data_IF_879080926180
#
_entry.id   IF_879080926180
#
_cell.length_a   1.000
_cell.length_b   1.000
_cell.length_c   1.000
_cell.angle_alpha   90.00
_cell.angle_beta   90.00
_cell.angle_gamma   90.00
#
_symmetry.space_group_name_H-M   'P 1'
#
loop_
_entity.id
_entity.type
_entity.pdbx_description
1 polymer ?
#
# COMPACT_ATOMS: atom_id res chain seq x y z
N UNK A 1 26.41 25.57 -34.51
CA UNK A 1 27.53 24.69 -34.05
C UNK A 1 28.01 23.68 -35.51
N UNK A 2 29.25 23.53 -35.41
CA UNK A 2 29.71 22.73 -36.30
C UNK A 2 30.04 21.61 -35.90
N UNK A 3 28.82 20.74 -36.78
CA UNK A 3 29.06 19.11 -36.23
C UNK A 3 30.29 18.35 -36.54
N UNK A 4 31.19 18.74 -37.50
CA UNK A 4 32.28 18.14 -37.47
C UNK A 4 32.94 18.18 -36.43
N UNK A 5 33.29 18.89 -35.62
CA UNK A 5 34.15 19.45 -34.76
C UNK A 5 33.79 18.09 -32.91
N UNK A 6 32.27 18.22 -33.28
CA UNK A 6 31.47 17.09 -31.84
C UNK A 6 32.24 15.58 -32.18
N UNK A 7 32.87 15.22 -33.26
CA UNK A 7 33.27 13.92 -33.83
C UNK A 7 34.46 13.31 -33.23
N UNK A 8 35.33 14.41 -32.73
CA UNK A 8 36.88 14.91 -32.38
C UNK A 8 36.85 14.70 -30.79
N UNK A 9 36.41 15.86 -30.58
CA UNK A 9 36.33 15.87 -29.02
C UNK A 9 34.46 15.92 -28.81
N UNK A 10 34.24 14.86 -28.48
CA UNK A 10 32.69 13.91 -27.77
C UNK A 10 33.17 15.11 -26.56
N UNK A 11 32.29 16.15 -25.67
CA UNK A 11 31.93 16.37 -24.59
C UNK A 11 31.35 15.40 -23.26
N UNK A 12 30.70 14.85 -24.02
CA UNK A 12 30.12 13.85 -23.42
C UNK A 12 30.91 12.38 -23.14
N UNK A 13 31.21 12.00 -21.94
CA UNK A 13 31.45 10.66 -21.98
C UNK A 13 30.74 9.40 -21.89
N UNK A 14 30.09 8.92 -22.54
CA UNK A 14 28.66 8.29 -23.03
C UNK A 14 29.58 6.99 -22.49
N UNK A 15 30.75 6.90 -22.10
CA UNK A 15 30.87 4.98 -21.01
C UNK A 15 31.15 5.80 -19.97
N UNK A 16 31.05 6.66 -19.12
CA UNK A 16 31.49 7.08 -18.28
C UNK A 16 30.40 5.54 -16.62
N UNK A 17 31.48 5.47 -16.25
CA UNK A 17 31.36 4.29 -15.51
C UNK A 17 31.17 4.45 -14.08
N UNK A 18 29.95 4.53 -13.30
CA UNK A 18 29.82 5.35 -11.65
C UNK A 18 31.05 4.56 -10.89
N UNK A 19 32.71 5.18 -11.09
CA UNK A 19 33.62 4.80 -9.84
C UNK A 19 32.52 4.72 -8.59
N UNK A 20 32.75 4.01 -7.48
CA UNK A 20 32.16 3.97 -6.28
C UNK A 20 31.89 5.12 -5.23
N UNK A 21 33.25 5.74 -5.67
CA UNK A 21 33.44 7.02 -5.02
C UNK A 21 32.85 8.71 -4.98
N UNK A 22 32.03 8.60 -6.24
CA UNK A 22 31.28 9.62 -6.54
C UNK A 22 29.79 9.52 -6.57
N UNK A 23 29.81 10.40 -5.46
CA UNK A 23 27.83 11.04 -5.25
C UNK A 23 27.39 12.13 -6.12
N UNK A 24 27.60 12.11 -7.17
CA UNK A 24 26.96 12.76 -7.70
C UNK A 24 25.57 12.48 -8.34
N UNK A 25 24.41 12.68 -7.73
CA UNK A 25 23.07 12.46 -8.66
C UNK A 25 23.30 12.39 -10.14
N UNK A 26 22.69 11.31 -10.69
CA UNK A 26 22.52 11.34 -12.30
C UNK A 26 20.96 12.06 -12.37
N UNK A 27 21.35 12.96 -13.62
CA UNK A 27 20.20 13.43 -13.82
C UNK A 27 18.70 12.43 -14.20
N UNK A 28 19.03 11.25 -14.65
CA UNK A 28 18.31 10.36 -15.11
C UNK A 28 18.60 8.85 -13.45
N UNK A 29 18.62 9.62 -12.10
CA UNK A 29 18.26 8.90 -11.14
C UNK A 29 17.35 8.85 -11.05
N UNK A 30 16.22 7.28 -11.15
CA UNK A 30 14.89 7.76 -10.55
C UNK A 30 14.60 8.39 -9.29
N UNK A 31 13.60 9.29 -8.95
CA UNK A 31 13.33 9.57 -7.39
C UNK A 31 13.52 8.42 -6.53
N UNK A 32 14.54 8.43 -5.84
CA UNK A 32 14.34 7.11 -4.84
C UNK A 32 12.16 7.12 -4.19
N UNK A 33 12.19 6.16 -4.46
CA UNK A 33 10.97 5.92 -4.71
C UNK A 33 10.14 5.32 -2.90
N UNK A 34 11.55 5.52 -2.04
CA UNK A 34 11.91 5.30 -0.77
C UNK A 34 11.49 6.40 -0.23
N UNK A 35 11.80 7.83 -0.74
CA UNK A 35 12.15 8.56 -0.02
C UNK A 35 11.01 9.90 -0.29
N UNK A 36 9.76 9.53 0.52
CA UNK A 36 8.57 10.19 0.50
C UNK A 36 8.88 12.23 0.55
N UNK A 37 8.04 12.92 -0.03
CA UNK A 37 8.32 13.92 0.75
C UNK A 37 8.51 14.59 1.78
N UNK A 38 9.46 15.12 2.80
CA UNK A 38 9.60 15.07 4.43
C UNK A 38 8.33 15.32 4.84
N UNK A 39 7.28 14.35 5.28
CA UNK A 39 6.75 14.52 6.44
C UNK A 39 7.80 14.18 7.67
N UNK A 40 8.04 14.87 8.28
CA UNK A 40 8.19 14.30 9.87
C UNK A 40 7.49 13.22 10.36
N UNK A 41 8.42 12.26 10.41
CA UNK A 41 7.95 11.13 11.32
C UNK A 41 7.77 11.08 12.87
N UNK A 42 6.20 11.33 12.67
CA UNK A 42 5.40 11.48 13.69
C UNK A 42 5.71 10.38 15.10
N UNK A 43 6.01 10.72 16.14
CA UNK A 43 5.91 9.51 17.01
C UNK A 43 4.49 8.96 17.36
N UNK A 44 4.25 7.59 17.28
CA UNK A 44 2.89 7.43 18.03
C UNK A 44 2.56 7.54 19.33
N UNK A 45 3.12 7.82 20.22
CA UNK A 45 2.66 8.49 21.54
C UNK A 45 2.11 9.79 21.42
N UNK A 46 2.80 10.82 20.17
CA UNK A 46 2.12 11.87 19.96
C UNK A 46 1.17 11.98 19.38
N UNK A 47 0.62 10.79 18.01
CA UNK A 47 -0.40 10.95 18.17
C UNK A 47 -1.44 10.98 18.90
N UNK A 48 -3.05 11.47 17.77
CA UNK A 48 -4.33 11.63 18.21
C UNK A 48 -4.89 9.87 18.69
N UNK A 49 -5.34 9.67 19.65
CA UNK A 49 -5.92 7.85 19.91
C UNK A 49 -7.13 7.42 18.55
N UNK A 50 -7.63 8.34 17.60
CA UNK A 50 -8.26 7.76 16.17
C UNK A 50 -6.71 7.18 15.17
N UNK A 51 -5.56 8.25 15.42
CA UNK A 51 -4.81 7.66 14.42
C UNK A 51 -3.80 6.93 14.45
N UNK A 52 -4.05 6.66 15.99
CA UNK A 52 -3.61 5.19 17.07
C UNK A 52 -4.27 4.01 16.64
N UNK A 53 -5.38 4.23 16.70
CA UNK A 53 -6.46 3.17 16.05
C UNK A 53 -6.17 2.64 14.87
N UNK A 54 -5.86 3.63 14.14
CA UNK A 54 -5.71 3.13 12.32
C UNK A 54 -4.10 2.56 11.92
N UNK A 55 -3.20 2.91 13.09
CA UNK A 55 -2.32 2.26 12.80
C UNK A 55 -1.96 1.18 14.01
N UNK A 56 -2.41 1.00 14.73
CA UNK A 56 -3.34 -0.36 15.12
C UNK A 56 -3.76 -1.52 14.54
N UNK A 57 -4.45 -0.64 13.41
CA UNK A 57 -5.33 -1.82 12.67
C UNK A 57 -4.15 -2.15 12.10
N UNK A 58 -3.15 -1.34 11.17
CA UNK A 58 -2.30 -1.75 10.02
C UNK A 58 -1.02 -2.85 10.99
N UNK A 59 -1.21 -2.59 11.93
CA UNK A 59 0.27 -3.56 12.86
C UNK A 59 -0.40 -5.06 12.30
N UNK A 60 -1.68 -5.19 12.61
CA UNK A 60 -2.29 -6.48 12.96
C UNK A 60 -2.82 -6.81 11.33
N UNK A 61 -2.64 -6.07 10.65
CA UNK A 61 -3.06 -6.37 8.76
C UNK A 61 -1.54 -6.55 8.46
N UNK A 62 -0.05 -5.84 9.10
CA UNK A 62 0.81 -6.58 8.79
C UNK A 62 1.26 -7.85 9.38
N UNK A 63 1.18 -7.83 10.28
CA UNK A 63 1.51 -9.21 11.14
C UNK A 63 0.71 -10.56 10.18
N UNK A 64 -0.55 -10.31 10.15
CA UNK A 64 -1.77 -11.50 8.82
C UNK A 64 -0.69 -11.39 7.46
N UNK A 65 -0.27 -10.27 7.07
CA UNK A 65 0.63 -10.45 5.62
C UNK A 65 1.82 -11.47 5.65
N UNK A 66 2.45 -11.21 6.98
CA UNK A 66 3.81 -12.29 7.42
C UNK A 66 3.23 -13.50 7.29
N UNK A 67 2.52 -13.40 7.86
CA UNK A 67 1.40 -15.36 8.10
C UNK A 67 1.50 -15.66 7.08
N UNK A 68 0.44 -15.02 5.96
CA UNK A 68 0.21 -15.54 5.07
C UNK A 68 1.25 -15.78 4.02
N UNK A 69 2.27 -14.87 3.99
CA UNK A 69 3.85 -15.22 3.18
C UNK A 69 4.32 -16.17 3.30
N UNK A 70 4.59 -16.45 4.49
CA UNK A 70 4.90 -18.20 4.66
C UNK A 70 4.25 -18.62 4.16
N UNK A 71 2.74 -18.89 4.27
CA UNK A 71 2.52 -19.91 4.08
C UNK A 71 2.43 -19.76 2.49
N UNK A 72 2.70 -18.95 1.52
CA UNK A 72 2.91 -18.79 0.36
C UNK A 72 3.96 -19.66 0.05
N UNK A 73 5.07 -19.10 0.68
CA UNK A 73 6.55 -19.39 0.17
C UNK A 73 6.16 -21.02 0.70
N UNK A 74 5.60 -21.84 1.83
CA UNK A 74 5.19 -23.03 2.46
C UNK A 74 4.85 -23.90 1.10
N UNK A 75 3.75 -23.32 0.09
CA UNK A 75 2.92 -24.31 -0.77
C UNK A 75 3.97 -23.63 -2.13
N UNK A 76 4.80 -22.88 -2.02
CA UNK A 76 5.80 -22.59 -3.48
C UNK A 76 6.99 -24.14 -3.24
N UNK A 77 7.17 -24.43 -1.84
CA UNK A 77 8.08 -25.42 -1.46
C UNK A 77 7.65 -26.81 -1.49
N UNK A 78 6.40 -27.08 -0.69
CA UNK A 78 5.65 -28.15 -0.84
C UNK A 78 4.38 -28.52 -1.00
N UNK A 79 3.90 -27.65 -2.00
CA UNK A 79 2.78 -27.91 -2.21
C UNK A 79 1.27 -27.67 -1.36
N UNK A 80 0.54 -27.15 -1.59
CA UNK A 80 -0.87 -27.45 -1.14
C UNK A 80 -0.91 -28.52 -0.05
N UNK A 81 -1.22 -28.25 1.20
CA UNK A 81 -1.25 -28.86 2.52
C UNK A 81 -2.70 -28.46 3.29
N UNK A 82 -3.12 -29.76 3.95
CA UNK A 82 -4.11 -29.11 5.35
C UNK A 82 -3.80 -27.98 5.53
N UNK A 83 -2.93 -27.55 5.99
CA UNK A 83 -2.28 -26.88 7.24
C UNK A 83 -2.49 -25.32 6.54
N UNK A 84 -1.12 -25.48 5.41
CA UNK A 84 -1.37 -24.16 4.57
C UNK A 84 -2.73 -23.99 3.98
N UNK A 85 -3.49 -24.61 3.62
CA UNK A 85 -4.87 -24.72 3.00
C UNK A 85 -5.97 -23.96 4.56
N UNK A 86 -5.82 -24.58 5.58
CA UNK A 86 -6.16 -23.77 6.55
C UNK A 86 -5.67 -22.22 6.66
N UNK A 87 -4.36 -21.89 6.67
CA UNK A 87 -3.64 -20.14 6.81
C UNK A 87 -4.05 -19.59 5.60
N UNK A 88 -4.90 -20.29 4.60
CA UNK A 88 -4.56 -19.52 3.31
C UNK A 88 -7.03 -19.13 3.83
N UNK A 89 -7.66 -19.74 4.17
CA UNK A 89 -8.64 -19.72 4.61
C UNK A 89 -8.57 -18.44 5.95
N UNK A 90 -8.18 -18.25 6.66
CA UNK A 90 -7.81 -17.69 7.83
C UNK A 90 -7.62 -16.31 7.44
N UNK A 91 -6.26 -16.27 6.55
CA UNK A 91 -5.86 -15.09 5.79
C UNK A 91 -7.12 -14.02 4.73
N UNK A 92 -8.06 -15.10 4.22
CA UNK A 92 -8.68 -14.98 3.43
C UNK A 92 -9.68 -14.24 4.28
N UNK A 93 -10.60 -14.99 5.10
CA UNK A 93 -11.49 -14.37 6.33
C UNK A 93 -11.01 -13.04 6.88
N UNK A 94 -9.48 -13.01 7.70
CA UNK A 94 -8.96 -11.50 8.27
C UNK A 94 -9.33 -10.45 6.61
N UNK A 95 -8.90 -10.79 6.13
CA UNK A 95 -9.06 -10.11 4.95
C UNK A 95 -10.38 -9.28 4.48
N UNK A 96 -11.43 -10.24 5.31
CA UNK A 96 -12.77 -9.69 4.79
C UNK A 96 -13.50 -8.90 5.85
N UNK A 97 -12.84 -9.53 7.41
CA UNK A 97 -13.28 -9.25 8.60
C UNK A 97 -12.63 -7.94 8.94
N UNK A 98 -11.29 -7.78 9.04
CA UNK A 98 -10.32 -7.09 9.45
C UNK A 98 -9.95 -5.66 8.32
N UNK A 99 -9.94 -5.73 7.55
CA UNK A 99 -9.29 -4.83 6.50
C UNK A 99 -10.45 -3.94 5.12
N UNK A 100 -11.31 -4.86 5.39
CA UNK A 100 -12.72 -4.16 4.70
C UNK A 100 -13.41 -3.31 5.58
N UNK A 101 -13.29 -3.71 7.09
CA UNK A 101 -13.71 -2.52 8.19
C UNK A 101 -12.79 -1.50 8.40
N UNK A 102 -11.79 -1.62 8.33
CA UNK A 102 -10.70 -0.68 8.53
C UNK A 102 -10.78 0.56 7.16
N UNK A 103 -10.77 0.13 5.81
CA UNK A 103 -11.22 0.88 4.85
C UNK A 103 -12.22 1.42 4.71
N UNK A 104 -13.50 1.45 5.54
CA UNK A 104 -14.45 1.53 5.51
C UNK A 104 -14.83 2.69 6.96
N UNK A 105 -13.71 2.46 7.98
CA UNK A 105 -13.23 3.87 8.79
C UNK A 105 -12.90 5.27 7.61
N UNK A 106 -11.98 4.51 7.37
CA UNK A 106 -11.11 5.92 6.58
C UNK A 106 -12.10 6.15 4.97
N UNK A 107 -12.75 5.03 4.38
CA UNK A 107 -13.52 6.09 3.10
C UNK A 107 -14.59 6.81 3.53
N UNK A 108 -15.61 6.68 4.84
CA UNK A 108 -16.50 7.24 4.96
C UNK A 108 -16.52 8.03 5.69
N UNK A 109 -15.61 7.87 6.86
CA UNK A 109 -14.95 9.06 7.97
C UNK A 109 -13.88 9.96 7.80
N UNK A 110 -12.54 9.52 7.56
CA UNK A 110 -11.33 10.37 7.37
C UNK A 110 -11.38 10.78 6.18
N UNK A 111 -10.80 9.84 5.46
CA UNK A 111 -10.84 10.37 4.19
C UNK A 111 -12.00 11.56 3.10
N UNK A 112 -13.05 11.41 3.51
CA UNK A 112 -13.82 12.95 3.35
C UNK A 112 -13.60 14.08 3.64
N UNK A 113 -12.72 14.51 4.75
CA UNK A 113 -12.56 15.16 6.04
C UNK A 113 -10.87 15.60 5.58
N UNK A 114 -9.95 14.73 5.10
CA UNK A 114 -8.68 14.67 4.84
C UNK A 114 -8.73 15.42 3.78
N UNK A 115 -9.49 14.87 2.53
CA UNK A 115 -9.51 15.38 0.94
C UNK A 115 -9.48 17.40 0.88
N UNK A 116 -10.86 17.22 1.79
CA UNK A 116 -11.01 18.65 2.13
C UNK A 116 -9.41 19.93 2.57
N UNK A 117 -9.21 18.76 3.37
CA UNK A 117 -8.53 19.91 4.35
C UNK A 117 -6.92 20.09 3.05
N UNK A 118 -6.33 18.82 2.61
CA UNK A 118 -5.20 18.69 1.49
C UNK A 118 -6.06 19.68 0.60
N UNK A 119 -7.12 19.72 -0.21
CA UNK A 119 -7.48 21.16 -1.25
C UNK A 119 -7.17 22.13 -0.59
N UNK A 120 -7.97 22.60 0.95
CA UNK A 120 -7.68 23.88 0.91
C UNK A 120 -6.65 24.37 0.81
N UNK A 121 -5.33 23.31 1.43
CA UNK A 121 -3.80 23.50 1.43
C UNK A 121 -3.39 23.69 0.12
N UNK A 122 -4.32 23.27 -1.03
CA UNK A 122 -3.30 23.18 -2.37
C UNK A 122 -2.53 21.91 -2.65
N UNK A 123 -2.71 20.85 -1.81
CA UNK A 123 -2.25 19.58 -1.86
C UNK A 123 -3.21 19.01 -2.58
N UNK A 124 -3.00 18.96 -4.06
CA UNK A 124 -3.93 18.58 -5.08
C UNK A 124 -3.43 18.81 -6.27
N UNK A 125 -3.50 17.69 -7.22
CA UNK A 125 -3.06 18.09 -8.45
C UNK A 125 -3.72 19.37 -9.21
N UNK A 126 -3.08 19.35 -10.38
CA UNK A 126 -3.54 20.83 -11.43
C UNK A 126 -5.18 20.71 -12.20
N UNK A 127 -5.37 19.36 -12.12
CA UNK A 127 -6.75 19.24 -12.84
C UNK A 127 -7.93 19.71 -12.15
N UNK A 128 -8.97 19.76 -13.14
CA UNK A 128 -9.99 20.23 -12.79
C UNK A 128 -10.83 19.18 -11.47
N UNK A 129 -10.38 18.16 -11.31
CA UNK A 129 -11.01 17.13 -10.20
C UNK A 129 -10.13 17.11 -9.10
N UNK A 130 -9.24 17.86 -9.04
CA UNK A 130 -8.35 18.32 -7.96
C UNK A 130 -7.96 16.77 -7.16
N UNK A 131 -7.27 15.74 -7.64
CA UNK A 131 -7.35 14.60 -7.09
C UNK A 131 -5.85 14.68 -5.99
N UNK A 132 -6.22 14.21 -4.92
CA UNK A 132 -4.96 14.14 -3.31
C UNK A 132 -4.62 12.85 -3.35
N UNK A 133 -3.86 12.79 -2.63
CA UNK A 133 -3.27 11.71 -1.66
C UNK A 133 -4.38 10.42 -1.45
N UNK A 134 -5.71 10.96 -0.96
CA UNK A 134 -6.96 10.26 -0.44
C UNK A 134 -7.25 9.37 -1.57
N UNK A 135 -7.01 9.97 -2.89
CA UNK A 135 -7.57 9.53 -4.44
C UNK A 135 -6.69 8.46 -4.69
N UNK A 136 -5.64 8.13 -4.49
CA UNK A 136 -4.34 7.19 -4.51
C UNK A 136 -4.84 6.20 -3.71
N UNK A 137 -5.13 6.84 -2.27
CA UNK A 137 -5.46 5.59 -0.85
C UNK A 137 -6.50 4.82 -1.32
N UNK A 138 -8.11 5.20 -1.72
CA UNK A 138 -9.08 5.03 -2.27
C UNK A 138 -8.24 4.02 -3.07
N UNK A 139 -8.32 4.23 -4.42
CA UNK A 139 -7.55 3.24 -5.49
C UNK A 139 -6.82 1.90 -5.16
N UNK A 140 -6.15 2.34 -3.91
CA UNK A 140 -5.38 1.06 -3.67
C UNK A 140 -6.27 -0.13 -2.27
N UNK A 141 -7.27 0.70 -1.66
CA UNK A 141 -8.33 -0.08 -1.24
C UNK A 141 -8.86 -1.22 -2.24
N UNK A 142 -9.44 -0.29 -3.76
CA UNK A 142 -10.13 -0.94 -4.81
C UNK A 142 -9.04 -2.21 -5.10
N UNK A 143 -7.65 -1.97 -5.09
CA UNK A 143 -6.42 -2.36 -5.98
C UNK A 143 -6.47 -3.66 -5.02
N UNK A 144 -6.18 -3.65 -3.78
CA UNK A 144 -6.38 -4.74 -2.62
C UNK A 144 -7.74 -5.57 -2.68
N UNK A 145 -8.65 -5.29 -3.31
CA UNK A 145 -10.09 -6.26 -2.59
C UNK A 145 -9.92 -6.62 -4.12
N UNK A 146 -9.46 -6.35 -5.30
CA UNK A 146 -9.59 -6.88 -6.77
C UNK A 146 -8.52 -8.40 -6.39
N UNK A 147 -7.34 -7.95 -6.09
CA UNK A 147 -6.12 -8.87 -6.32
C UNK A 147 -6.10 -10.18 -5.36
N UNK A 148 -7.05 -9.65 -4.07
CA UNK A 148 -7.38 -11.03 -2.72
C UNK A 148 -8.55 -11.62 -3.51
N UNK A 149 -9.50 -11.14 -4.67
CA UNK A 149 -10.60 -11.52 -5.07
C UNK A 149 -10.03 -12.46 -6.05
N UNK A 150 -9.33 -12.55 -7.06
CA UNK A 150 -8.25 -13.32 -8.14
C UNK A 150 -7.52 -14.20 -7.19
N UNK A 151 -7.04 -13.50 -6.28
CA UNK A 151 -5.96 -14.66 -5.82
C UNK A 151 -7.00 -15.69 -5.46
N UNK A 152 -7.45 -16.03 -4.15
CA UNK A 152 -8.81 -16.42 -3.92
C UNK A 152 -9.33 -17.45 -4.85
N UNK A 153 -9.93 -16.47 -5.90
CA UNK A 153 -10.41 -17.72 -7.14
C UNK A 153 -9.75 -18.61 -8.08
N UNK A 154 -8.21 -18.00 -7.72
CA UNK A 154 -7.06 -18.99 -8.30
C UNK A 154 -6.53 -19.96 -7.47
N UNK A 155 -6.81 -19.85 -6.25
CA UNK A 155 -6.60 -20.67 -5.35
C UNK A 155 -7.91 -21.85 -5.18
N UNK A 156 -9.01 -21.34 -5.61
CA UNK A 156 -10.23 -22.06 -5.55
C UNK A 156 -10.34 -23.01 -6.47
N UNK A 157 -9.78 -22.22 -8.01
CA UNK A 157 -9.63 -23.20 -9.03
C UNK A 157 -8.40 -24.43 -9.19
N UNK A 158 -7.48 -23.71 -8.45
CA UNK A 158 -6.64 -25.07 -8.73
C UNK A 158 -6.60 -26.31 -8.08
N UNK A 159 -7.64 -25.95 -6.95
CA UNK A 159 -7.96 -27.34 -6.28
C UNK A 159 -9.18 -28.72 -6.73
N UNK A 160 -9.64 -27.49 -7.81
CA UNK A 160 -11.11 -28.14 -8.90
C UNK A 160 -10.28 -28.47 -10.62
N UNK A 161 -9.23 -28.45 -10.58
CA UNK A 161 -9.06 -28.39 -12.34
C UNK A 161 -8.38 -30.25 -12.11
N UNK A 162 -8.96 -30.71 -13.05
CA UNK A 162 -8.44 -32.07 -13.40
C UNK A 162 -7.56 -32.18 -13.96
N UNK A 163 -6.62 -31.77 -14.84
CA UNK A 163 -5.45 -31.53 -15.28
C UNK A 163 -4.03 -31.13 -14.47
N UNK A 164 -3.45 -32.13 -14.22
CA UNK A 164 -1.69 -31.73 -13.20
C UNK A 164 -1.55 -30.41 -13.86
N UNK A 165 -0.88 -30.19 -14.79
CA UNK A 165 -0.26 -29.18 -15.83
C UNK A 165 -1.04 -27.29 -15.37
N UNK A 166 -2.39 -27.67 -15.75
CA UNK A 166 -3.26 -26.74 -15.73
C UNK A 166 -3.50 -26.29 -14.05
N UNK A 167 -3.72 -26.97 -13.19
CA UNK A 167 -3.52 -26.72 -11.79
C UNK A 167 -2.46 -26.60 -11.23
N UNK A 168 -1.22 -26.99 -11.74
CA UNK A 168 0.13 -26.33 -11.30
C UNK A 168 0.60 -24.41 -11.52
N UNK A 169 0.09 -24.29 -12.74
CA UNK A 169 0.13 -23.48 -13.84
C UNK A 169 -0.79 -22.23 -12.53
N UNK A 170 -2.12 -22.51 -12.81
CA UNK A 170 -3.08 -21.69 -11.72
C UNK A 170 -2.86 -21.61 -9.94
N UNK A 171 -1.92 -22.75 -9.49
CA UNK A 171 -1.37 -22.49 -8.43
C UNK A 171 -0.32 -21.85 -8.24
N UNK A 172 0.59 -21.83 -8.94
CA UNK A 172 1.89 -20.76 -9.49
C UNK A 172 0.63 -19.28 -9.28
N UNK A 173 0.01 -19.04 -10.67
CA UNK A 173 -0.51 -17.90 -10.48
C UNK A 173 -1.58 -17.08 -9.15
N UNK A 174 -1.94 -18.10 -8.53
CA UNK A 174 -2.42 -17.69 -7.11
C UNK A 174 -1.66 -16.92 -6.10
N UNK A 175 -0.46 -17.84 -6.09
CA UNK A 175 0.83 -17.63 -5.32
C UNK A 175 0.89 -15.91 -5.79
N UNK A 176 1.31 -15.76 -6.72
CA UNK A 176 2.38 -14.78 -7.51
C UNK A 176 1.22 -13.64 -7.40
N UNK A 177 -0.24 -13.62 -7.32
CA UNK A 177 -1.38 -12.29 -7.22
C UNK A 177 -1.37 -12.48 -5.41
N UNK A 178 -1.38 -13.44 -4.45
CA UNK A 178 -0.94 -13.52 -3.00
C UNK A 178 -0.18 -12.38 -3.02
N UNK A 179 1.44 -12.73 -3.41
CA UNK A 179 2.53 -11.71 -3.01
C UNK A 179 2.11 -10.40 -3.86
N UNK A 180 1.52 -10.65 -4.90
CA UNK A 180 1.55 -8.84 -5.35
C UNK A 180 0.63 -7.84 -4.53
N UNK A 181 -0.54 -8.76 -3.69
CA UNK A 181 -1.56 -8.43 -3.11
C UNK A 181 -0.42 -8.20 -1.29
N UNK A 182 0.03 -8.62 -0.94
CA UNK A 182 1.07 -8.67 0.18
C UNK A 182 1.22 -7.26 -0.09
N UNK A 183 2.89 -7.27 -0.85
CA UNK A 183 3.33 -5.91 -1.29
C UNK A 183 2.35 -4.71 -1.48
N UNK A 184 1.49 -5.01 -2.05
CA UNK A 184 0.57 -3.65 -2.48
C UNK A 184 0.17 -3.51 -0.88
N UNK A 185 -0.44 -4.10 -0.36
CA UNK A 185 -0.75 -3.80 1.09
C UNK A 185 0.27 -3.04 2.13
N UNK A 186 0.97 -3.46 1.67
CA UNK A 186 2.17 -3.08 2.87
C UNK A 186 3.22 -1.55 1.69
N UNK A 187 2.35 -1.25 1.09
CA UNK A 187 3.33 0.07 0.44
C UNK A 187 1.68 1.03 0.72
N UNK A 188 0.78 0.39 0.45
CA UNK A 188 -0.58 1.14 0.93
C UNK A 188 -0.27 1.76 2.46
N UNK A 189 -0.22 0.84 3.06
CA UNK A 189 0.05 1.28 4.83
C UNK A 189 1.01 2.09 5.05
N UNK A 190 2.11 1.77 4.38
CA UNK A 190 3.47 2.54 4.41
C UNK A 190 3.34 4.01 3.66
N UNK A 191 2.87 4.42 2.79
CA UNK A 191 2.32 5.92 2.11
C UNK A 191 0.99 6.63 3.30
N UNK A 192 0.25 5.55 3.49
CA UNK A 192 -0.54 6.37 4.31
C UNK A 192 -0.06 6.74 5.85
N UNK A 193 0.93 5.94 6.58
CA UNK A 193 1.28 6.21 7.97
C UNK A 193 2.30 7.19 7.89
N UNK A 194 3.15 7.67 6.53
CA UNK A 194 4.28 8.35 6.42
C UNK A 194 3.31 9.64 6.06
N UNK A 195 2.62 9.68 4.94
CA UNK A 195 2.36 10.68 4.44
C UNK A 195 1.02 11.29 4.89
N UNK A 196 -0.25 10.43 4.78
CA UNK A 196 -1.59 10.79 5.12
C UNK A 196 -2.03 10.90 6.21
N UNK A 197 -1.42 10.62 7.54
CA UNK A 197 -1.49 10.33 9.20
C UNK A 197 -0.34 11.39 9.51
N UNK A 198 1.17 11.63 9.35
CA UNK A 198 1.65 12.65 9.39
C UNK A 198 1.09 13.91 8.55
N UNK A 199 0.84 13.82 7.56
CA UNK A 199 -0.29 15.46 7.13
C UNK A 199 -1.11 15.62 8.35
N UNK A 200 -2.16 14.63 8.73
CA UNK A 200 -3.26 15.00 9.71
C UNK A 200 -2.76 15.12 10.78
N UNK A 201 -2.07 14.82 11.49
CA UNK A 201 -1.41 15.13 12.79
C UNK A 201 -0.75 16.11 12.86
N UNK A 202 -0.49 16.89 11.85
CA UNK A 202 0.20 18.61 11.68
C UNK A 202 -0.63 19.07 11.55
N UNK A 203 -1.81 18.86 11.00
CA UNK A 203 -2.63 19.89 10.27
C UNK A 203 -3.83 19.92 10.83
N UNK A 204 -4.26 19.09 11.42
CA UNK A 204 -5.74 19.05 12.34
C UNK A 204 -5.30 19.58 14.13
N UNK A 205 -6.95 20.29 14.52
CA UNK A 205 -6.64 20.09 15.81
C UNK A 205 -7.18 18.96 16.54
N UNK A 206 -7.09 18.57 17.80
CA UNK A 206 -7.22 17.27 18.47
C UNK A 206 -8.99 17.11 18.26
N UNK A 207 -9.52 18.66 18.32
CA UNK A 207 -11.06 18.70 18.48
C UNK A 207 -11.71 18.66 16.97
N UNK A 208 -10.69 18.46 16.08
CA UNK A 208 -11.14 18.42 14.81
C UNK A 208 -10.97 16.56 14.58
N UNK A 209 -9.80 16.17 15.04
CA UNK A 209 -10.03 14.72 15.12
C UNK A 209 -10.96 13.55 16.08
N UNK A 210 -11.16 14.23 17.00
CA UNK A 210 -12.36 13.84 17.60
C UNK A 210 -13.48 13.74 17.05
N UNK A 211 -13.85 14.78 15.77
CA UNK A 211 -15.47 14.82 15.75
C UNK A 211 -15.18 13.94 14.62
N UNK A 212 -14.13 13.61 14.20
CA UNK A 212 -13.74 12.81 12.80
C UNK A 212 -14.19 11.13 13.74
N UNK A 213 -13.33 11.03 14.69
CA UNK A 213 -13.70 9.83 15.56
C UNK A 213 -15.05 9.28 15.52
N UNK A 214 -15.88 10.29 16.53
CA UNK A 214 -17.22 9.95 16.81
C UNK A 214 -17.81 9.76 15.35
N UNK A 215 -18.11 10.67 14.20
CA UNK A 215 -18.68 10.38 12.96
C UNK A 215 -18.14 8.94 12.54
N UNK A 216 -17.23 7.99 12.49
CA UNK A 216 -16.51 7.04 11.99
C UNK A 216 -17.66 6.01 13.02
N UNK A 217 -17.57 6.35 14.37
CA UNK A 217 -18.72 5.31 15.38
C UNK A 217 -20.26 5.35 14.80
N UNK A 218 -20.49 6.52 14.24
CA UNK A 218 -21.81 6.89 14.29
C UNK A 218 -22.36 5.80 13.13
N UNK A 219 -21.51 5.73 11.91
CA UNK A 219 -21.26 5.59 10.88
C UNK A 219 -20.83 4.12 10.62
N UNK A 220 -20.17 3.18 11.38
CA UNK A 220 -19.98 1.93 11.27
C UNK A 220 -20.35 0.89 12.91
N UNK A 221 -21.38 1.75 13.59
CA UNK A 221 -22.11 0.84 14.76
C UNK A 221 -21.50 0.28 15.86
N UNK A 222 -20.20 0.71 15.95
CA UNK A 222 -19.48 0.43 17.27
C UNK A 222 -19.48 1.62 17.81
N UNK A 223 -19.55 1.47 19.32
CA UNK A 223 -19.28 2.30 20.87
C UNK A 223 -17.97 1.83 21.07
N UNK A 224 -17.49 3.15 21.08
CA UNK A 224 -15.58 2.82 22.24
C UNK A 224 -15.47 2.08 22.97
#
# INVERSE_FOLDING_TARGET
MDLKKLNKDDPLDRMAQKSADTEGMSPMDPPDAYSPPSTEDVAYDTMHPFLQELMDDHKRLIAQMTTFEEALQQIETSGLSNETGQTLRNSFQFFEEDFVVHNRKEEVGFFPLLKRRLIERGEHGTTAERKTGVDVMQNDHTRAVQLAAVACSFFGLAVRLPDEQSRMLTLSGAVQQSKDLIEHVRLHIFREETILFGFANNHFSAEELDQFQTSVETETGKPA
#
